data_IF_867868733650
#
_entry.id   IF_867868733650
#
_cell.length_a   1.000
_cell.length_b   1.000
_cell.length_c   1.000
_cell.angle_alpha   90.00
_cell.angle_beta   90.00
_cell.angle_gamma   90.00
#
_symmetry.space_group_name_H-M   'P 1'
#
loop_
_entity.id
_entity.type
_entity.pdbx_description
1 polymer ?
#
# COMPACT_ATOMS: atom_id res chain seq x y z
N UNK A 1 -7.75 -20.96 -1.56
CA UNK A 1 -7.76 -19.81 -1.23
C UNK A 1 -8.71 -18.66 -2.22
N UNK A 2 -9.90 -18.66 -1.85
CA UNK A 2 -10.64 -17.76 -2.38
C UNK A 2 -10.14 -16.74 -3.13
N UNK A 3 -10.30 -16.60 -4.68
CA UNK A 3 -10.17 -15.35 -5.48
C UNK A 3 -10.85 -13.55 -4.38
N UNK A 4 -12.46 -13.99 -3.82
CA UNK A 4 -13.21 -12.79 -3.19
C UNK A 4 -12.09 -11.84 -2.45
N UNK A 5 -11.49 -12.68 -1.55
CA UNK A 5 -10.63 -12.02 -0.49
C UNK A 5 -9.47 -11.20 -0.45
N UNK A 6 -8.87 -11.25 -2.03
CA UNK A 6 -7.64 -10.48 -1.93
C UNK A 6 -8.43 -8.96 -2.78
N UNK A 7 -9.16 -9.41 -3.18
CA UNK A 7 -10.23 -7.35 -3.37
C UNK A 7 -10.73 -7.08 -2.69
N UNK A 8 -10.74 -7.18 -1.05
CA UNK A 8 -10.91 -6.59 -0.18
C UNK A 8 -9.95 -6.57 0.51
N UNK A 9 -8.35 -6.23 -0.03
CA UNK A 9 -7.24 -6.31 0.56
C UNK A 9 -6.91 -4.37 -0.15
N UNK A 10 -7.11 -3.78 1.18
CA UNK A 10 -6.53 -2.12 0.80
C UNK A 10 -5.25 -2.35 1.35
N UNK A 11 -4.37 -1.29 0.64
CA UNK A 11 -3.00 -1.05 1.25
C UNK A 11 -3.36 0.03 2.81
N UNK A 12 -2.31 -0.83 3.38
CA UNK A 12 -2.41 -0.08 4.98
C UNK A 12 -1.53 1.35 5.17
N UNK A 13 -1.09 1.20 4.64
CA UNK A 13 -0.19 2.92 4.60
C UNK A 13 -1.21 4.02 3.00
N UNK A 14 -2.18 3.83 2.91
CA UNK A 14 -3.13 4.57 2.41
C UNK A 14 -4.25 4.93 3.55
N UNK A 15 -3.98 6.02 3.64
CA UNK A 15 -4.76 6.49 4.63
C UNK A 15 -6.18 6.87 4.06
N UNK A 16 -6.69 6.66 2.98
CA UNK A 16 -7.91 6.71 2.09
C UNK A 16 -8.90 5.47 2.23
N UNK A 17 -7.63 4.25 2.57
CA UNK A 17 -7.59 2.38 2.15
C UNK A 17 -8.69 2.89 0.54
N UNK A 18 -8.23 3.38 0.11
CA UNK A 18 -8.93 3.24 -1.31
C UNK A 18 -8.45 2.76 -2.72
N UNK A 19 -6.72 2.64 -2.43
CA UNK A 19 -6.44 1.58 -3.54
C UNK A 19 -6.06 0.26 -3.08
N UNK A 20 -6.18 -0.86 -3.88
CA UNK A 20 -5.94 -2.17 -4.16
C UNK A 20 -4.95 -2.46 -4.00
N UNK A 21 -4.68 -4.13 -3.30
CA UNK A 21 -3.49 -4.80 -3.48
C UNK A 21 -3.75 -6.11 -4.45
N UNK A 22 -2.98 -5.84 -5.27
CA UNK A 22 -2.48 -6.73 -6.27
C UNK A 22 -1.43 -8.01 -5.69
N UNK A 23 -2.05 -9.40 -6.12
CA UNK A 23 -0.98 -10.27 -5.17
C UNK A 23 0.06 -10.82 -6.74
N UNK A 24 1.49 -10.49 -6.57
CA UNK A 24 2.26 -10.93 -7.07
C UNK A 24 2.91 -12.56 -7.04
N UNK A 25 3.96 -12.63 -7.16
CA UNK A 25 4.06 -14.74 -6.30
C UNK A 25 4.53 -14.25 -5.06
N UNK A 26 5.74 -13.81 -4.96
CA UNK A 26 6.35 -13.59 -3.63
C UNK A 26 5.57 -12.00 -2.58
N UNK A 27 4.97 -11.44 -3.32
CA UNK A 27 4.67 -9.82 -2.57
C UNK A 27 3.34 -9.48 -2.95
N UNK A 28 2.60 -8.99 -2.34
CA UNK A 28 1.16 -8.00 -2.56
C UNK A 28 2.01 -6.38 -2.93
N UNK A 29 1.87 -5.91 -4.00
CA UNK A 29 1.95 -4.47 -4.56
C UNK A 29 0.73 -3.74 -4.59
N UNK A 30 0.89 -2.45 -4.01
CA UNK A 30 -0.27 -1.55 -4.05
C UNK A 30 -0.76 -0.48 -5.71
N UNK A 31 -1.74 -0.99 -6.12
CA UNK A 31 -1.79 -0.16 -7.62
C UNK A 31 -2.04 1.62 -6.91
N UNK A 32 -1.84 2.30 -5.81
CA UNK A 32 -1.98 3.56 -5.54
C UNK A 32 -1.07 4.22 -5.22
N UNK A 33 0.18 3.35 -4.77
CA UNK A 33 1.25 4.01 -4.54
C UNK A 33 2.21 2.95 -4.82
N UNK A 34 2.36 1.64 -5.42
CA UNK A 34 3.69 1.18 -5.76
C UNK A 34 4.40 0.82 -4.60
N UNK A 35 3.67 0.54 -3.26
CA UNK A 35 4.51 -0.31 -2.27
C UNK A 35 3.64 -1.54 -2.51
N UNK A 36 5.35 -2.44 -2.20
CA UNK A 36 5.18 -3.80 -2.01
C UNK A 36 5.11 -4.39 -0.26
N UNK A 37 4.34 -5.69 0.02
CA UNK A 37 4.34 -6.28 1.00
C UNK A 37 5.02 -7.37 0.98
N UNK A 38 5.63 -7.93 1.82
CA UNK A 38 6.17 -9.41 1.24
C UNK A 38 5.08 -10.32 2.13
N UNK A 39 5.17 -11.65 1.06
CA UNK A 39 3.91 -12.98 1.63
C UNK A 39 5.66 -13.51 2.02
N UNK A 40 5.26 -14.26 3.81
CA UNK A 40 6.10 -15.33 4.44
C UNK A 40 5.18 -16.17 4.41
N UNK A 41 5.65 -17.72 4.53
CA UNK A 41 4.48 -18.63 4.81
C UNK A 41 3.27 -18.90 4.20
N UNK A 42 2.99 -17.76 3.14
CA UNK A 42 1.73 -17.93 2.48
C UNK A 42 1.07 -16.81 2.86
N UNK A 43 1.69 -16.18 3.89
CA UNK A 43 0.74 -15.31 4.78
C UNK A 43 1.08 -13.59 4.62
N UNK A 44 0.35 -12.75 4.27
CA UNK A 44 1.04 -11.58 3.35
C UNK A 44 1.04 -10.76 4.70
N UNK A 45 2.70 -9.86 4.76
CA UNK A 45 2.93 -9.39 5.93
C UNK A 45 2.73 -8.01 5.37
N UNK A 46 1.13 -7.48 5.88
CA UNK A 46 0.91 -5.77 6.05
C UNK A 46 1.57 -5.09 6.68
N UNK A 47 2.81 -4.91 7.06
CA UNK A 47 3.85 -4.59 8.03
C UNK A 47 4.16 -3.16 7.39
N UNK A 48 3.86 -1.86 7.50
CA UNK A 48 4.30 -0.87 7.38
C UNK A 48 5.83 -0.81 7.24
N UNK A 49 6.41 -1.53 8.21
CA UNK A 49 7.98 -1.84 8.01
C UNK A 49 8.56 -2.38 7.42
N UNK A 50 8.08 -3.62 7.03
CA UNK A 50 8.12 -4.30 6.19
C UNK A 50 8.46 -4.55 4.84
N UNK A 51 7.77 -3.48 4.64
CA UNK A 51 7.05 -3.02 3.03
C UNK A 51 8.27 -2.42 2.52
N UNK A 52 8.34 -2.96 1.07
CA UNK A 52 9.24 -2.53 0.23
C UNK A 52 8.39 -0.68 -0.48
N UNK A 53 9.42 0.59 -0.44
CA UNK A 53 9.26 1.57 -0.89
C UNK A 53 9.58 1.24 -2.20
N UNK A 54 8.44 2.27 -3.39
CA UNK A 54 8.55 2.30 -4.45
C UNK A 54 9.97 3.00 -4.98
N UNK A 55 10.32 2.80 -6.32
CA UNK A 55 11.75 3.72 -6.31
C UNK A 55 11.57 5.41 -6.29
N UNK A 56 12.22 5.96 -5.46
CA UNK A 56 12.03 7.24 -5.38
C UNK A 56 11.02 7.68 -4.15
N UNK A 57 11.14 7.01 -3.28
CA UNK A 57 10.41 7.09 -1.91
C UNK A 57 11.04 6.96 -0.67
N UNK A 58 11.99 7.90 -0.28
CA UNK A 58 12.57 6.98 1.12
C UNK A 58 11.97 6.98 2.23
N UNK A 59 10.91 7.52 2.18
CA UNK A 59 9.83 7.56 3.36
C UNK A 59 8.44 7.26 3.22
N UNK A 60 7.82 6.93 4.06
CA UNK A 60 6.47 6.56 3.49
C UNK A 60 5.51 7.74 3.77
N UNK A 61 6.27 9.26 4.19
CA UNK A 61 5.20 10.08 3.52
C UNK A 61 5.49 10.27 2.27
N UNK A 62 6.59 10.17 1.56
CA UNK A 62 6.56 10.89 0.23
C UNK A 62 6.27 9.62 -0.67
N UNK A 63 4.88 8.65 -0.18
CA UNK A 63 4.39 7.70 -0.68
C UNK A 63 3.27 8.64 -1.44
N UNK A 64 2.62 8.97 -2.65
CA UNK A 64 2.00 9.34 -3.39
C UNK A 64 0.46 9.23 -2.87
N UNK A 65 0.17 8.36 -2.05
CA UNK A 65 -0.99 8.32 -1.41
C UNK A 65 -0.96 8.82 0.03
N UNK A 66 -0.17 9.16 0.27
CA UNK A 66 -0.01 9.90 1.73
C UNK A 66 0.27 11.18 1.29
N UNK A 67 0.94 11.79 -0.07
CA UNK A 67 1.31 13.30 -0.66
C UNK A 67 -0.09 14.00 -0.83
N UNK A 68 -0.76 13.14 -1.06
CA UNK A 68 -2.65 13.18 -1.48
C UNK A 68 -3.36 13.82 -0.59
N UNK A 69 -3.73 12.77 0.82
CA UNK A 69 -4.27 13.43 1.72
C UNK A 69 -3.58 14.44 2.27
N UNK A 70 -2.29 14.80 2.27
CA UNK A 70 -1.56 16.13 3.17
C UNK A 70 -1.81 17.27 2.21
N UNK A 71 -1.98 17.20 0.93
CA UNK A 71 -2.21 18.45 0.08
C UNK A 71 -3.92 19.06 0.11
N UNK A 72 -4.32 17.68 0.16
CA UNK A 72 -6.06 17.52 0.71
C UNK A 72 -5.90 18.61 1.71
N UNK A 73 -5.61 17.76 2.67
CA UNK A 73 -5.87 19.26 4.54
C UNK A 73 -4.98 20.24 4.34
N UNK A 74 -4.51 20.75 3.24
CA UNK A 74 -4.10 21.86 3.38
C UNK A 74 -4.87 22.85 2.44
N UNK A 75 -5.64 22.06 1.86
CA UNK A 75 -6.74 23.10 1.24
C UNK A 75 -7.48 23.13 1.45
N UNK A 76 -8.18 22.52 2.80
CA UNK A 76 -9.31 23.00 3.80
C UNK A 76 -9.04 23.75 4.78
N UNK A 77 -7.87 24.38 5.00
CA UNK A 77 -7.04 25.47 6.09
C UNK A 77 -7.16 26.64 5.54
#
# INVERSE_FOLDING_TARGET
MDARFLDTLRCPVDPERAATLHRDREHLECDGCGVRYPIKNGLPVLIADDADLPPGCDRRLDLPCQQRLAARRKQKK
#
